data_IF_357915583052
#
_entry.id   IF_357915583052
#
_cell.length_a   1.000
_cell.length_b   1.000
_cell.length_c   1.000
_cell.angle_alpha   90.00
_cell.angle_beta   90.00
_cell.angle_gamma   90.00
#
_symmetry.space_group_name_H-M   'P 1'
#
loop_
_entity.id
_entity.type
_entity.pdbx_description
1 polymer ?
#
# COMPACT_ATOMS: atom_id res chain seq x y z
N UNK A 1 -18.90 19.10 -20.93
CA UNK A 1 -18.13 18.99 -20.63
C UNK A 1 -17.58 19.16 -20.14
N UNK A 2 -17.09 18.83 -19.93
CA UNK A 2 -16.18 19.12 -19.75
C UNK A 2 -16.17 18.47 -18.99
N UNK A 3 -15.59 18.10 -19.10
CA UNK A 3 -14.51 17.95 -18.74
C UNK A 3 -13.79 18.30 -18.85
N UNK A 4 -13.46 18.24 -19.37
CA UNK A 4 -12.54 18.41 -19.46
C UNK A 4 -11.88 18.53 -18.78
N UNK A 5 -12.03 18.94 -18.70
CA UNK A 5 -10.78 19.67 -17.89
C UNK A 5 -10.29 18.26 -17.22
N UNK A 6 -9.03 18.64 -17.47
CA UNK A 6 -8.18 17.03 -16.91
C UNK A 6 -8.13 17.31 -15.26
N UNK A 7 -9.03 17.72 -14.40
CA UNK A 7 -9.23 17.00 -13.36
C UNK A 7 -9.77 15.45 -12.90
N UNK A 8 -8.69 14.55 -13.55
CA UNK A 8 -8.62 13.19 -12.82
C UNK A 8 -8.03 12.47 -11.48
N UNK A 9 -8.76 13.36 -10.80
CA UNK A 9 -8.12 13.01 -9.20
C UNK A 9 -9.11 11.48 -9.00
N UNK A 10 -8.41 10.50 -8.43
CA UNK A 10 -8.69 9.24 -7.91
C UNK A 10 -8.67 9.01 -6.32
N UNK A 11 -9.37 8.34 -5.58
CA UNK A 11 -9.16 7.78 -3.99
C UNK A 11 -9.42 6.88 -3.90
N UNK A 12 -8.60 5.86 -3.46
CA UNK A 12 -8.47 4.53 -3.10
C UNK A 12 -9.03 4.52 -1.61
N UNK A 13 -9.04 3.95 -0.91
CA UNK A 13 -9.80 3.20 0.70
C UNK A 13 -9.50 1.56 0.74
N UNK A 14 -8.50 1.36 1.53
CA UNK A 14 -8.70 -0.73 1.65
C UNK A 14 -8.59 -0.22 3.67
N UNK A 15 -9.43 -1.05 4.06
CA UNK A 15 -9.68 -1.40 5.77
C UNK A 15 -10.27 -2.36 5.50
N UNK A 16 -9.01 -2.92 6.31
CA UNK A 16 -9.04 -4.53 6.48
C UNK A 16 -9.88 -4.37 8.30
N UNK A 17 -10.81 -5.24 8.82
CA UNK A 17 -11.68 -5.37 9.57
C UNK A 17 -10.73 -6.75 10.29
N UNK A 18 -10.52 -7.41 9.80
CA UNK A 18 -9.01 -8.23 10.85
C UNK A 18 -8.23 -8.06 10.65
N UNK A 19 -7.10 -8.77 11.33
CA UNK A 19 -5.87 -8.71 11.45
C UNK A 19 -4.97 -9.16 9.95
N UNK A 20 -3.58 -9.38 10.08
CA UNK A 20 -3.35 -9.57 8.55
C UNK A 20 -3.20 -11.22 8.40
N UNK A 21 -3.11 -11.86 9.44
CA UNK A 21 -2.70 -13.27 9.51
C UNK A 21 -4.09 -13.99 8.84
N UNK A 22 -5.55 -13.00 9.18
CA UNK A 22 -6.75 -13.64 8.83
C UNK A 22 -6.37 -13.24 6.85
N UNK A 23 -6.33 -12.90 6.59
CA UNK A 23 -5.87 -12.41 5.20
C UNK A 23 -5.18 -13.53 4.23
N UNK A 24 -3.93 -13.81 5.12
CA UNK A 24 -2.88 -14.82 4.65
C UNK A 24 -3.68 -16.25 4.78
N UNK A 25 -4.40 -16.65 5.71
CA UNK A 25 -4.79 -17.91 5.61
C UNK A 25 -6.11 -17.79 5.09
N UNK A 26 -6.91 -16.68 4.09
CA UNK A 26 -7.89 -17.21 3.59
C UNK A 26 -7.76 -16.84 2.24
N UNK A 27 -6.93 -15.91 1.67
CA UNK A 27 -6.21 -15.08 0.10
C UNK A 27 -4.72 -15.72 0.34
N UNK A 28 -4.28 -16.27 0.43
CA UNK A 28 -2.46 -16.86 0.92
C UNK A 28 -2.20 -15.96 0.92
N UNK A 29 -2.05 -14.36 0.89
CA UNK A 29 -0.92 -13.88 1.35
C UNK A 29 -1.35 -12.56 2.21
N UNK A 30 -0.34 -12.17 3.14
CA UNK A 30 -0.31 -11.15 4.60
C UNK A 30 -0.87 -9.90 3.54
N UNK A 31 -0.15 -9.42 2.37
CA UNK A 31 -0.41 -8.54 1.53
C UNK A 31 -1.48 -8.13 0.79
N UNK A 32 -2.85 -8.87 0.74
CA UNK A 32 -3.64 -8.35 0.13
C UNK A 32 -4.58 -7.46 0.16
N UNK A 33 -4.45 -6.59 1.22
CA UNK A 33 -4.86 -5.36 1.55
C UNK A 33 -4.04 -4.30 0.35
N UNK A 34 -2.56 -4.60 0.53
CA UNK A 34 -1.60 -3.51 -0.05
C UNK A 34 -1.77 -4.21 -1.46
N UNK A 35 -2.00 -5.32 -2.25
CA UNK A 35 -2.50 -5.85 -3.17
C UNK A 35 -3.74 -5.05 -3.85
N UNK A 36 -4.84 -4.83 -2.78
CA UNK A 36 -6.17 -4.45 -3.42
C UNK A 36 -5.65 -2.88 -3.23
N UNK A 37 -5.33 -2.40 -3.11
CA UNK A 37 -4.73 -0.67 -3.15
C UNK A 37 -4.13 -0.54 -4.43
N UNK A 38 -2.95 -1.42 -4.64
CA UNK A 38 -2.37 -0.90 -6.03
C UNK A 38 -3.83 -1.40 -7.54
N UNK A 39 -4.42 -2.24 -7.11
CA UNK A 39 -6.00 -2.59 -8.49
C UNK A 39 -6.68 -1.71 -8.24
N UNK A 40 -6.95 -0.96 -6.96
CA UNK A 40 -8.04 0.14 -7.13
C UNK A 40 -7.04 1.36 -7.66
N UNK A 41 -5.63 1.73 -7.04
CA UNK A 41 -5.45 2.89 -7.99
C UNK A 41 -5.57 2.54 -9.35
N UNK A 42 -5.04 1.77 -9.98
CA UNK A 42 -4.64 1.39 -11.44
C UNK A 42 -5.78 1.45 -12.45
N UNK A 43 -7.02 0.68 -11.56
CA UNK A 43 -8.20 0.58 -12.33
C UNK A 43 -8.58 2.64 -12.82
N UNK A 44 -8.12 3.50 -11.40
CA UNK A 44 -8.70 4.76 -11.59
C UNK A 44 -7.55 5.33 -12.09
N UNK A 45 -6.28 5.10 -12.86
CA UNK A 45 -5.27 6.19 -13.18
C UNK A 45 -5.40 6.31 -14.69
N UNK A 46 -5.18 7.21 -15.12
CA UNK A 46 -6.04 8.46 -16.17
C UNK A 46 -4.11 8.25 -17.16
N UNK A 47 -4.21 8.30 -18.19
CA UNK A 47 -3.52 8.94 -19.07
C UNK A 47 -3.27 10.68 -18.53
N UNK A 48 -2.05 10.91 -18.57
CA UNK A 48 -1.73 12.11 -18.08
C UNK A 48 -1.69 12.59 -16.90
N UNK A 49 -1.97 11.94 -15.81
CA UNK A 49 -1.97 11.83 -14.66
C UNK A 49 -0.64 12.06 -14.03
N UNK A 50 -0.21 13.26 -13.39
CA UNK A 50 1.26 13.63 -12.95
C UNK A 50 1.12 13.08 -11.63
N UNK A 51 1.41 12.32 -11.28
CA UNK A 51 2.09 12.13 -9.58
C UNK A 51 0.69 10.99 -8.78
N UNK A 52 1.07 10.72 -7.64
CA UNK A 52 -0.08 9.23 -6.84
C UNK A 52 1.14 9.44 -5.70
N UNK A 53 0.06 9.24 -5.11
CA UNK A 53 0.32 9.06 -3.29
C UNK A 53 -0.47 7.99 -2.63
N UNK A 54 0.70 7.19 -1.55
CA UNK A 54 -0.37 5.71 -0.87
C UNK A 54 0.37 6.31 0.77
N UNK A 55 -0.64 6.05 1.80
CA UNK A 55 -0.59 5.81 2.72
C UNK A 55 -0.87 4.99 3.52
N UNK A 56 -0.22 4.83 5.18
CA UNK A 56 -0.87 3.19 5.87
C UNK A 56 -1.09 3.55 7.21
N UNK A 57 -2.03 2.92 7.96
CA UNK A 57 -2.06 3.25 9.26
C UNK A 57 -2.14 1.66 9.76
N UNK A 58 -1.15 1.46 10.69
CA UNK A 58 -0.69 0.22 11.06
C UNK A 58 -2.03 0.07 12.42
N UNK A 59 -2.92 -0.24 12.93
CA UNK A 59 -3.80 -0.51 14.18
C UNK A 59 -2.48 -1.30 15.55
N UNK A 60 -3.16 -0.66 16.78
CA UNK A 60 -2.78 -1.70 17.29
C UNK A 60 -1.22 -1.78 18.00
N UNK A 61 -0.37 -0.80 17.50
CA UNK A 61 1.09 -1.41 17.58
C UNK A 61 1.51 -0.55 19.07
N UNK A 62 2.53 -1.10 19.46
CA UNK A 62 2.75 -0.89 20.97
C UNK A 62 3.37 0.81 21.09
N UNK A 63 3.23 1.06 21.99
CA UNK A 63 3.16 2.81 22.26
C UNK A 63 4.49 3.23 21.57
N UNK A 64 4.79 4.19 21.36
CA UNK A 64 6.26 4.56 20.68
C UNK A 64 6.96 4.09 19.12
N UNK A 65 5.79 3.22 18.99
CA UNK A 65 6.43 2.43 17.44
C UNK A 65 5.58 3.59 16.43
N UNK A 66 6.08 3.72 15.09
CA UNK A 66 5.87 4.53 14.20
C UNK A 66 4.69 3.74 13.58
N UNK A 67 3.45 3.99 13.42
CA UNK A 67 2.15 3.39 12.95
C UNK A 67 1.41 4.12 11.71
N UNK A 68 1.93 5.19 11.10
CA UNK A 68 1.43 5.87 10.14
C UNK A 68 2.34 6.02 9.03
N UNK A 69 2.35 5.86 7.41
CA UNK A 69 3.29 6.06 6.91
C UNK A 69 2.82 6.80 5.26
N UNK A 70 3.67 7.11 4.93
CA UNK A 70 3.12 7.87 3.53
C UNK A 70 4.29 8.01 2.09
N UNK A 71 4.19 7.98 1.18
CA UNK A 71 4.84 7.62 0.01
C UNK A 71 3.98 8.76 -1.11
N UNK A 72 5.00 9.63 -2.03
CA UNK A 72 4.54 10.03 -2.70
C UNK A 72 5.43 10.06 -4.26
N UNK A 73 4.88 10.46 -5.51
CA UNK A 73 5.37 10.27 -6.79
C UNK A 73 4.99 11.30 -7.19
N UNK A 74 5.81 12.15 -7.79
CA UNK A 74 5.27 13.48 -9.17
C UNK A 74 5.45 12.88 -10.67
N UNK A 75 6.06 11.90 -10.68
CA UNK A 75 6.59 11.31 -11.71
C UNK A 75 6.15 10.82 -12.62
N UNK A 76 5.31 10.77 -14.13
CA UNK A 76 4.25 10.19 -14.98
C UNK A 76 4.05 8.90 -14.57
N UNK A 77 4.88 7.75 -14.27
CA UNK A 77 5.07 6.85 -14.06
C UNK A 77 5.20 6.47 -12.72
N UNK A 78 4.13 7.24 -11.55
CA UNK A 78 4.10 6.95 -10.09
C UNK A 78 3.72 6.18 -9.47
N UNK A 79 2.85 5.57 -10.42
CA UNK A 79 2.38 4.02 -9.46
C UNK A 79 3.57 2.83 -9.83
N UNK A 80 4.09 2.83 -10.82
CA UNK A 80 4.94 1.67 -10.78
C UNK A 80 5.96 2.50 -9.90
N UNK A 81 6.83 3.32 -9.68
CA UNK A 81 7.78 4.00 -8.79
C UNK A 81 7.19 3.65 -7.47
N UNK A 82 5.91 3.97 -6.95
CA UNK A 82 5.68 3.46 -5.54
C UNK A 82 5.30 2.22 -5.11
N UNK A 83 4.51 1.44 -6.23
CA UNK A 83 4.97 0.35 -5.72
C UNK A 83 5.57 -1.11 -5.97
N UNK A 84 6.57 -0.58 -7.02
CA UNK A 84 8.07 -1.07 -7.50
C UNK A 84 8.96 -0.78 -5.89
N UNK A 85 8.89 0.36 -5.71
CA UNK A 85 9.78 0.87 -4.41
C UNK A 85 9.81 -0.04 -3.30
N UNK A 86 7.94 -0.77 -3.05
CA UNK A 86 7.88 -0.72 -2.08
C UNK A 86 7.81 -2.41 -2.01
N UNK A 87 7.66 -3.16 -2.78
CA UNK A 87 7.96 -4.65 -3.20
C UNK A 87 9.28 -4.37 -3.31
N UNK A 88 10.28 -3.76 -3.78
CA UNK A 88 12.00 -3.93 -3.60
C UNK A 88 11.99 -4.03 -1.73
N UNK A 89 11.70 -2.97 -1.09
CA UNK A 89 11.54 -2.62 0.20
C UNK A 89 11.14 -4.08 1.14
N UNK A 90 10.35 -5.02 0.78
CA UNK A 90 9.70 -6.11 1.46
C UNK A 90 10.73 -6.77 0.62
N UNK A 91 10.79 -7.34 -0.43
CA UNK A 91 12.03 -8.02 -1.00
C UNK A 91 13.47 -8.17 0.16
N UNK A 92 13.36 -7.18 0.49
CA UNK A 92 14.91 -6.53 1.37
C UNK A 92 14.95 -7.21 2.65
N UNK A 93 13.88 -7.24 3.26
CA UNK A 93 13.28 -7.29 4.25
C UNK A 93 13.14 -9.11 4.28
N UNK A 94 12.88 -9.85 3.28
CA UNK A 94 12.48 -11.24 3.24
C UNK A 94 13.83 -11.74 3.19
N UNK A 95 15.07 -10.81 2.26
CA UNK A 95 16.48 -10.92 2.29
C UNK A 95 17.05 -10.95 3.82
N UNK A 96 16.92 -10.08 4.43
CA UNK A 96 17.63 -9.38 5.59
C UNK A 96 17.35 -10.39 6.49
N UNK A 97 16.18 -11.43 6.52
CA UNK A 97 15.19 -12.46 7.76
C UNK A 97 14.59 -11.35 9.16
N UNK A 98 13.66 -10.14 8.41
CA UNK A 98 13.26 -9.09 9.16
C UNK A 98 11.77 -9.54 8.99
N UNK A 99 11.35 -9.87 7.64
CA UNK A 99 9.72 -10.11 7.66
C UNK A 99 10.34 -11.66 6.82
N UNK A 100 9.00 -12.38 7.21
CA UNK A 100 9.00 -13.66 6.31
C UNK A 100 7.31 -13.60 6.02
N UNK A 101 7.12 -14.03 4.69
CA UNK A 101 5.93 -14.00 4.27
C UNK A 101 4.66 -14.91 4.87
N UNK A 102 5.52 -15.98 5.64
CA UNK A 102 4.77 -17.12 6.84
C UNK A 102 4.18 -16.94 7.72
N UNK A 103 4.63 -15.51 7.92
CA UNK A 103 4.63 -15.27 9.60
C UNK A 103 4.15 -13.66 9.21
N UNK A 104 2.94 -13.26 9.07
CA UNK A 104 2.31 -11.93 8.47
C UNK A 104 2.61 -10.81 9.78
N UNK A 105 2.36 -11.64 11.17
CA UNK A 105 3.24 -10.34 12.35
C UNK A 105 4.72 -9.59 11.95
N UNK A 106 5.09 -10.20 11.44
CA UNK A 106 6.62 -9.57 10.93
C UNK A 106 6.48 -8.77 9.71
N UNK A 107 5.85 -8.72 9.14
CA UNK A 107 5.24 -7.81 7.84
C UNK A 107 4.82 -6.64 8.14
N UNK A 108 3.51 -7.23 9.35
CA UNK A 108 2.87 -5.92 9.98
C UNK A 108 4.36 -4.66 10.87
N UNK A 109 5.10 -5.58 11.37
CA UNK A 109 6.24 -5.04 12.54
C UNK A 109 7.02 -4.31 11.59
N UNK A 110 7.48 -4.93 10.41
CA UNK A 110 9.01 -4.04 9.76
C UNK A 110 8.57 -3.54 8.20
N UNK A 111 6.57 -4.19 7.36
CA UNK A 111 6.83 -3.01 6.28
C UNK A 111 5.99 -2.42 6.47
N UNK A 112 6.17 -1.00 6.06
CA UNK A 112 5.12 0.31 6.13
C UNK A 112 3.94 -0.01 5.33
N UNK A 113 3.80 -0.66 4.38
CA UNK A 113 2.91 -0.83 3.86
C UNK A 113 1.76 -2.08 4.31
N UNK A 114 2.56 -3.16 5.48
CA UNK A 114 1.30 -4.02 6.46
C UNK A 114 0.39 -3.93 7.25
N UNK A 115 -0.13 -2.58 7.01
CA UNK A 115 -1.51 -2.11 7.77
C UNK A 115 -2.56 -2.63 7.31
N UNK A 116 -3.45 -2.14 8.52
CA UNK A 116 -5.10 -2.29 8.48
C UNK A 116 -5.66 -1.34 7.59
N UNK A 117 -5.48 -0.23 7.49
CA UNK A 117 -5.89 0.81 7.03
C UNK A 117 -4.95 1.76 5.63
N UNK A 118 -5.25 1.60 4.43
CA UNK A 118 -4.50 1.96 3.31
C UNK A 118 -5.19 2.90 1.97
N UNK A 119 -4.27 3.96 2.07
CA UNK A 119 -5.47 5.11 1.50
C UNK A 119 -3.92 5.21 -0.20
N UNK A 120 -5.02 5.66 -0.55
CA UNK A 120 -4.28 6.16 -2.49
C UNK A 120 -4.69 7.37 -2.44
N UNK A 121 -4.29 8.43 -3.75
CA UNK A 121 -5.06 9.19 -4.87
C UNK A 121 -3.63 9.02 -5.86
N UNK A 122 -4.95 9.83 -6.68
CA UNK A 122 -4.34 10.12 -7.88
C UNK A 122 -4.14 11.67 -8.46
#
# INVERSE_FOLDING_TARGET
MSDEIGHHCGIALVRLKKPLAHYSEKYGTALWGFNQLFLLMEKQHNRGQDGAGIGSMKLNMPPGEAFMFRERSTSTKALTKIFGGQHKSLDNLYEGGKAFPEFPETIKEHFDYGGEILLGHL
#
